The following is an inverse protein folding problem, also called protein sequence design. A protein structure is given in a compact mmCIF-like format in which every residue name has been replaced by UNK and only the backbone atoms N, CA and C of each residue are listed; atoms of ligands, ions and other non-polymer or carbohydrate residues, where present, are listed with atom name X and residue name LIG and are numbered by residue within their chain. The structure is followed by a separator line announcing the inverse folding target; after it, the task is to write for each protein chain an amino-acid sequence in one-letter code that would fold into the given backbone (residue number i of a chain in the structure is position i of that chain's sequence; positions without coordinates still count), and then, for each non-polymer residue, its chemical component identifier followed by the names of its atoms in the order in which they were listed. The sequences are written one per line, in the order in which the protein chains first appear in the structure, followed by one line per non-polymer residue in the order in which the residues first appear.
data_IF_310632488459
#
_entry.id   IF_310632488459
#
_cell.length_a   1.000
_cell.length_b   1.000
_cell.length_c   1.000
_cell.angle_alpha   90.00
_cell.angle_beta   90.00
_cell.angle_gamma   90.00
#
_symmetry.space_group_name_H-M   'P 1'
#
loop_
_entity.id
_entity.type
_entity.pdbx_description
1 polymer ?
#
# COMPACT_ATOMS: atom_id res chain seq x y z
N UNK A 1 23.71 3.26 12.59
CA UNK A 1 22.57 3.45 13.52
C UNK A 1 21.37 4.13 12.24
N UNK A 2 21.88 5.20 11.58
CA UNK A 2 21.14 5.87 10.63
C UNK A 2 20.11 4.44 9.57
N UNK A 3 20.57 3.69 9.12
CA UNK A 3 19.83 2.29 8.29
C UNK A 3 19.21 1.57 9.35
N UNK A 4 19.06 1.93 10.78
CA UNK A 4 18.23 0.82 11.89
C UNK A 4 16.86 1.89 11.52
N UNK A 5 17.10 3.44 11.85
CA UNK A 5 16.40 4.12 12.23
C UNK A 5 15.39 4.10 10.76
N UNK A 6 16.29 4.16 9.32
CA UNK A 6 15.68 4.62 8.63
C UNK A 6 14.35 3.09 8.25
N UNK A 7 14.67 1.82 8.87
CA UNK A 7 14.50 0.69 8.22
C UNK A 7 12.91 0.70 9.09
N UNK A 8 13.48 1.17 10.56
CA UNK A 8 12.13 1.12 11.04
C UNK A 8 10.90 1.99 10.87
N UNK A 9 11.59 3.12 10.39
CA UNK A 9 10.78 3.92 10.11
C UNK A 9 9.64 3.48 8.95
N UNK A 10 10.18 3.39 7.88
CA UNK A 10 9.75 2.99 6.51
C UNK A 10 8.92 1.62 6.54
N UNK A 11 9.00 0.79 7.74
CA UNK A 11 8.66 -0.74 7.88
C UNK A 11 7.45 -0.31 8.93
N UNK A 12 7.41 0.83 9.35
CA UNK A 12 6.26 1.42 10.47
C UNK A 12 5.39 1.82 9.66
N UNK A 13 5.89 2.86 8.54
CA UNK A 13 4.75 3.76 8.27
C UNK A 13 4.06 2.50 7.14
N UNK A 14 4.65 1.88 6.58
CA UNK A 14 4.01 0.61 5.47
C UNK A 14 3.14 -0.13 6.69
N UNK A 15 3.27 -0.50 7.68
CA UNK A 15 2.85 -1.54 8.26
C UNK A 15 1.83 -0.79 9.41
N UNK A 16 2.08 -0.22 10.03
CA UNK A 16 0.70 1.30 10.73
C UNK A 16 0.28 2.06 9.97
N UNK A 17 0.88 2.76 9.35
CA UNK A 17 0.35 3.74 8.36
C UNK A 17 -0.45 3.44 6.98
N UNK A 18 0.22 3.04 5.81
CA UNK A 18 -0.03 2.65 4.70
C UNK A 18 -1.22 1.53 4.91
N UNK A 19 -1.04 0.36 5.59
CA UNK A 19 -2.19 -0.43 5.98
C UNK A 19 -3.10 0.02 6.75
N UNK A 20 -2.55 0.17 8.40
CA UNK A 20 -3.74 0.08 8.93
C UNK A 20 -4.44 1.34 9.31
N UNK A 21 -4.09 2.15 9.01
CA UNK A 21 -4.21 3.75 9.39
C UNK A 21 -5.12 4.27 7.91
N UNK A 22 -4.56 4.64 6.86
CA UNK A 22 -5.17 4.92 5.28
C UNK A 22 -5.50 3.76 4.74
N UNK A 23 -5.68 2.71 5.19
CA UNK A 23 -6.27 1.50 4.01
C UNK A 23 -7.19 1.18 4.96
N UNK A 24 -6.94 0.61 5.94
CA UNK A 24 -8.01 -0.31 6.41
C UNK A 24 -8.53 1.23 7.77
N UNK A 25 -8.46 1.93 8.05
CA UNK A 25 -8.71 2.99 9.01
C UNK A 25 -9.00 2.43 10.41
N UNK A 26 -8.67 1.48 11.24
CA UNK A 26 -8.42 0.75 12.10
C UNK A 26 -8.10 1.62 13.37
N UNK A 27 -7.72 2.76 12.77
CA UNK A 27 -7.47 4.23 14.07
C UNK A 27 -7.34 5.43 14.08
N UNK A 28 -7.28 6.34 14.84
CA UNK A 28 -7.30 7.52 13.82
C UNK A 28 -5.69 8.30 14.55
N UNK A 29 -5.18 9.10 13.89
CA UNK A 29 -4.02 9.49 14.16
C UNK A 29 -4.07 11.10 13.82
N UNK A 30 -3.13 12.09 14.78
CA UNK A 30 -3.05 13.54 14.30
C UNK A 30 -1.89 13.53 13.35
N UNK A 31 -2.28 15.04 12.84
CA UNK A 31 -1.85 15.71 11.35
C UNK A 31 -0.22 15.01 11.49
N UNK A 32 1.12 14.94 12.82
CA UNK A 32 2.04 15.13 12.53
C UNK A 32 2.58 13.62 12.56
N UNK A 33 2.13 12.44 13.07
CA UNK A 33 1.68 11.15 13.12
C UNK A 33 1.32 10.81 11.18
N UNK A 34 0.49 11.08 11.19
CA UNK A 34 0.21 11.28 9.45
C UNK A 34 0.68 11.39 8.99
N UNK A 35 1.79 13.11 8.78
CA UNK A 35 2.77 13.02 7.70
C UNK A 35 3.85 12.02 8.03
N UNK A 36 4.37 12.18 9.23
CA UNK A 36 5.73 11.20 9.71
C UNK A 36 5.35 9.85 8.78
N UNK A 37 4.25 9.33 8.75
CA UNK A 37 3.68 7.38 7.72
C UNK A 37 4.18 8.18 6.30
N UNK A 38 3.49 9.47 6.05
CA UNK A 38 3.32 9.80 4.66
C UNK A 38 4.70 9.85 3.84
N UNK A 39 5.63 10.38 5.04
CA UNK A 39 7.13 10.57 3.98
C UNK A 39 7.95 9.57 4.79
N UNK A 40 7.90 8.80 5.54
CA UNK A 40 9.06 7.58 5.19
C UNK A 40 7.99 6.58 4.92
N UNK A 41 7.16 6.74 4.72
CA UNK A 41 6.57 5.63 3.46
C UNK A 41 6.61 5.78 2.20
N UNK A 42 7.03 7.03 1.47
CA UNK A 42 7.24 7.17 0.16
C UNK A 42 8.61 7.08 0.55
N UNK A 43 9.62 7.33 1.55
CA UNK A 43 10.78 6.40 1.64
C UNK A 43 10.61 5.36 1.44
N UNK A 44 9.64 4.35 1.44
CA UNK A 44 10.38 2.77 1.25
C UNK A 44 9.76 2.10 -0.46
N UNK A 45 9.64 3.22 -1.21
CA UNK A 45 9.54 2.94 -2.75
C UNK A 45 8.37 1.74 -2.61
N UNK A 46 7.19 1.72 -2.33
CA UNK A 46 6.31 0.98 -2.12
C UNK A 46 5.05 1.57 -2.86
N UNK A 47 5.00 2.49 -4.12
CA UNK A 47 4.05 3.33 -4.43
C UNK A 47 3.39 4.59 -3.34
N UNK A 48 2.38 5.13 -3.67
CA UNK A 48 1.70 6.53 -3.18
C UNK A 48 1.41 5.82 -2.07
N UNK A 49 0.69 6.17 -1.31
CA UNK A 49 -0.42 5.95 -0.42
C UNK A 49 -1.42 5.29 -0.96
N UNK A 50 -2.64 6.36 -2.11
CA UNK A 50 -3.29 6.14 -2.82
C UNK A 50 -3.15 4.63 -3.83
N UNK A 51 -1.87 4.75 -4.29
CA UNK A 51 -2.08 3.16 -5.33
C UNK A 51 -1.48 2.15 -4.16
N UNK A 52 -0.76 2.38 -3.14
CA UNK A 52 -0.65 1.41 -2.59
C UNK A 52 -2.34 0.86 -1.81
N UNK A 53 -3.07 1.81 -1.22
CA UNK A 53 -4.16 1.49 -0.45
C UNK A 53 -5.64 0.91 -1.57
N UNK A 54 -5.26 1.52 -3.25
CA UNK A 54 -5.84 0.67 -3.85
C UNK A 54 -5.84 -0.83 -4.02
N UNK A 55 -4.63 -0.61 -4.56
CA UNK A 55 -3.76 -2.03 -4.63
C UNK A 55 -4.41 -3.10 -3.44
N UNK A 56 -3.76 -2.70 -2.28
CA UNK A 56 -4.16 -3.99 -0.62
C UNK A 56 -5.73 -3.81 -0.56
N UNK A 57 -6.64 -2.85 -1.16
CA UNK A 57 -8.28 -2.84 -1.09
C UNK A 57 -8.56 -3.70 -1.98
N UNK A 58 -8.33 -3.95 -3.41
CA UNK A 58 -8.56 -4.76 -4.46
C UNK A 58 -8.13 -6.01 -3.88
N UNK A 59 -6.54 -6.60 -3.22
CA UNK A 59 -6.13 -7.65 -3.03
C UNK A 59 -7.38 -8.13 -2.25
N UNK A 60 -7.87 -7.53 -1.01
CA UNK A 60 -8.65 -8.24 0.43
C UNK A 60 -9.97 -8.54 0.02
N UNK A 61 -10.64 -7.69 -1.44
CA UNK A 61 -11.84 -7.82 -2.00
C UNK A 61 -11.80 -9.42 -2.61
N UNK A 62 -10.77 -9.35 -3.50
CA UNK A 62 -10.12 -10.24 -4.53
C UNK A 62 -9.69 -11.72 -4.18
N UNK A 63 -9.16 -11.90 -2.96
CA UNK A 63 -8.43 -12.40 -2.55
C UNK A 63 -8.06 -14.08 -3.42
N UNK A 64 -7.04 -14.36 -3.85
CA UNK A 64 -6.86 -15.64 -4.55
C UNK A 64 -8.03 -15.96 -6.04
N UNK A 65 -8.39 -14.75 -6.37
CA UNK A 65 -9.23 -14.53 -7.90
C UNK A 65 -7.65 -14.04 -8.54
N UNK A 66 -8.65 -14.03 -9.88
CA UNK A 66 -7.68 -13.66 -11.20
C UNK A 66 -7.36 -12.21 -10.95
N UNK A 67 -8.33 -11.56 -10.11
CA UNK A 67 -8.48 -9.41 -9.97
C UNK A 67 -7.79 -9.90 -8.83
N UNK A 68 -7.03 -10.34 -8.00
CA UNK A 68 -5.98 -10.10 -7.41
C UNK A 68 -4.79 -9.97 -7.49
N UNK A 69 -4.02 -8.86 -7.43
CA UNK A 69 -2.81 -8.45 -8.70
C UNK A 69 -1.86 -9.38 -8.15
N UNK A 70 -1.61 -9.87 -6.66
CA UNK A 70 -0.43 -10.46 -6.18
C UNK A 70 -0.94 -11.81 -5.37
N UNK A 71 -1.99 -12.50 -6.48
CA UNK A 71 -2.87 -13.67 -6.13
C UNK A 71 -1.69 -14.81 -5.54
N UNK A 72 -2.20 -15.26 -4.52
CA UNK A 72 -0.77 -16.79 -4.58
C UNK A 72 -1.53 -17.67 -4.61
N UNK A 73 -2.46 -18.19 -5.33
CA UNK A 73 -2.55 -19.12 -6.53
C UNK A 73 -1.72 -19.13 -7.61
N UNK A 74 -1.60 -18.16 -7.98
CA UNK A 74 -0.22 -18.42 -9.04
C UNK A 74 1.13 -19.01 -9.09
N UNK A 75 1.25 -19.27 -7.56
CA UNK A 75 2.49 -19.93 -6.69
C UNK A 75 3.80 -18.43 -6.24
N UNK A 76 4.34 -18.88 -5.28
CA UNK A 76 5.16 -18.76 -4.62
C UNK A 76 6.00 -17.37 -5.06
N UNK A 77 6.38 -17.18 -6.72
CA UNK A 77 7.05 -16.17 -7.28
C UNK A 77 6.31 -14.80 -7.62
N UNK A 78 5.14 -15.66 -7.69
CA UNK A 78 3.80 -14.38 -8.37
C UNK A 78 3.95 -13.69 -7.63
N UNK A 79 3.45 -14.40 -6.14
CA UNK A 79 3.02 -13.26 -4.90
C UNK A 79 3.99 -12.81 -4.43
N UNK A 80 5.20 -12.86 -4.72
CA UNK A 80 6.46 -12.30 -4.26
C UNK A 80 6.99 -11.38 -4.45
N UNK A 81 7.53 -11.46 -6.06
CA UNK A 81 8.00 -9.98 -6.73
C UNK A 81 7.53 -9.66 -8.40
N UNK A 82 7.17 -11.10 -8.89
CA UNK A 82 6.86 -11.45 -10.37
C UNK A 82 5.78 -10.77 -10.30
N UNK A 83 4.71 -10.40 -10.15
CA UNK A 83 3.84 -9.31 -10.19
C UNK A 83 4.03 -7.66 -10.52
N UNK A 84 5.06 -7.05 -9.88
CA UNK A 84 5.67 -5.97 -10.33
C UNK A 84 6.28 -6.00 -11.11
N UNK A 85 7.16 -7.11 -11.73
CA UNK A 85 7.82 -6.55 -13.37
C UNK A 85 6.95 -7.27 -14.47
N UNK A 86 5.82 -7.81 -14.54
CA UNK A 86 4.81 -8.04 -15.19
C UNK A 86 3.69 -7.27 -15.32
N UNK A 87 3.87 -6.49 -16.14
CA UNK A 87 2.11 -5.44 -16.18
C UNK A 87 1.61 -6.11 -16.68
N UNK A 88 0.41 -6.89 -16.30
CA UNK A 88 -0.92 -7.23 -16.67
C UNK A 88 -1.76 -5.74 -16.82
N UNK A 89 -1.41 -5.01 -16.10
CA UNK A 89 -2.71 -4.17 -15.56
C UNK A 89 -2.35 -3.23 -17.14
N UNK A 90 -3.65 -3.65 -18.03
CA UNK A 90 -3.79 -2.65 -18.98
C UNK A 90 -4.95 -1.71 -18.93
N UNK A 91 -4.30 -0.26 -18.44
CA UNK A 91 -5.24 1.12 -18.68
C UNK A 91 -4.90 1.81 -17.27
N UNK A 92 -5.79 2.59 -17.33
CA UNK A 92 -5.61 3.75 -16.11
C UNK A 92 -5.69 3.11 -14.84
N UNK A 93 -4.63 3.81 -13.82
CA UNK A 93 -5.01 3.11 -12.69
C UNK A 93 -6.58 3.44 -12.00
N UNK A 94 -7.40 2.75 -11.48
CA UNK A 94 -8.80 2.82 -10.50
C UNK A 94 -9.11 2.75 -9.33
N UNK A 95 -8.95 4.54 -8.70
CA UNK A 95 -8.94 4.91 -7.57
C UNK A 95 -10.45 4.73 -7.12
N UNK A 96 -11.07 4.09 -7.92
CA UNK A 96 -12.93 4.70 -7.23
C UNK A 96 -12.82 3.78 -5.77
N UNK A 97 -12.12 2.97 -5.64
CA UNK A 97 -12.12 2.13 -4.09
C UNK A 97 -11.39 2.84 -3.25
N UNK A 98 -10.80 4.15 -3.26
CA UNK A 98 -10.14 5.16 -2.32
C UNK A 98 -10.64 6.44 -2.69
N UNK A 99 -11.96 6.84 -3.27
CA UNK A 99 -12.34 8.16 -2.48
C UNK A 99 -12.06 8.82 -1.75
N UNK A 100 -11.95 8.15 -0.71
CA UNK A 100 -11.97 8.94 0.66
C UNK A 100 -10.70 9.15 1.18
N UNK A 101 -9.37 8.11 0.53
CA UNK A 101 -8.34 8.82 0.80
C UNK A 101 -7.99 10.47 -0.73
N UNK A 102 -8.52 10.02 -1.92
CA UNK A 102 -8.93 11.30 -2.81
C UNK A 102 -9.19 12.78 -2.13
N UNK A 103 -10.03 12.75 -1.12
CA UNK A 103 -10.59 14.07 -0.35
C UNK A 103 -9.56 14.17 1.02
N UNK A 104 -8.61 13.19 1.80
CA UNK A 104 -7.55 13.51 2.49
C UNK A 104 -6.68 14.70 2.08
N UNK A 105 -6.30 14.98 3.09
CA UNK A 105 -5.11 16.03 3.01
C UNK A 105 -3.73 16.01 2.65
N UNK A 106 -3.63 14.79 3.44
CA UNK A 106 -2.30 14.38 3.41
C UNK A 106 -2.08 13.47 2.41
#
# INVERSE_FOLDING_TARGET
MIFFVWYFACGLSITVGYHRLFTHRSHDARAPLRLAYAVFGAGSFQNSILEWSSDHRRHHKEVDNEADPYNASRGFWWSHFLWILMDEHVGEPDYTNVRDLQKDWV
#
